data_IF_141027174364
#
_entry.id   IF_141027174364
#
_cell.length_a   1.000
_cell.length_b   1.000
_cell.length_c   1.000
_cell.angle_alpha   90.00
_cell.angle_beta   90.00
_cell.angle_gamma   90.00
#
_symmetry.space_group_name_H-M   'P 1'
#
loop_
_entity.id
_entity.type
_entity.pdbx_description
1 polymer ?
#
# COMPACT_ATOMS: atom_id res chain seq x y z
N UNK A 1 -11.83 11.96 -42.08
CA UNK A 1 -11.82 10.67 -42.13
C UNK A 1 -13.63 9.71 -41.47
N UNK A 2 -14.70 9.97 -42.30
CA UNK A 2 -15.71 9.58 -41.56
C UNK A 2 -17.07 9.21 -42.78
N UNK A 3 -15.69 7.68 -43.50
CA UNK A 3 -16.40 6.70 -44.15
C UNK A 3 -17.38 5.78 -43.11
N UNK A 4 -18.40 5.24 -44.10
CA UNK A 4 -19.19 4.29 -43.36
C UNK A 4 -18.10 2.85 -42.93
N UNK A 5 -17.37 2.72 -44.11
CA UNK A 5 -16.12 1.73 -43.91
C UNK A 5 -15.60 1.83 -42.59
N UNK A 6 -14.72 3.06 -42.75
CA UNK A 6 -13.91 3.21 -41.53
C UNK A 6 -14.79 3.30 -40.04
N UNK A 7 -16.15 3.43 -40.00
CA UNK A 7 -16.69 3.24 -38.53
C UNK A 7 -16.74 1.70 -38.17
N UNK A 8 -17.65 0.95 -39.52
CA UNK A 8 -17.40 -0.26 -38.82
C UNK A 8 -16.44 -1.00 -39.06
N UNK A 9 -14.75 -0.90 -39.58
CA UNK A 9 -13.77 -1.42 -39.13
C UNK A 9 -13.19 -0.98 -37.47
N UNK A 10 -13.45 0.46 -37.17
CA UNK A 10 -13.59 0.57 -35.51
C UNK A 10 -14.23 0.33 -34.82
N UNK A 11 -15.50 -0.18 -35.13
CA UNK A 11 -16.54 -1.13 -34.61
C UNK A 11 -16.06 -2.37 -33.93
N UNK A 12 -15.51 -2.93 -34.99
CA UNK A 12 -14.85 -4.98 -35.13
C UNK A 12 -13.65 -4.31 -34.04
N UNK A 13 -12.64 -3.50 -34.12
CA UNK A 13 -11.80 -3.84 -33.26
C UNK A 13 -11.77 -3.25 -32.13
N UNK A 14 -12.73 -2.24 -32.00
CA UNK A 14 -13.83 -2.12 -30.39
C UNK A 14 -14.14 -3.22 -30.24
N UNK A 15 -15.09 -3.69 -30.39
CA UNK A 15 -15.59 -5.01 -30.33
C UNK A 15 -14.51 -6.33 -29.70
N UNK A 16 -13.57 -6.15 -30.98
CA UNK A 16 -12.39 -7.26 -30.40
C UNK A 16 -11.62 -7.12 -29.29
N UNK A 17 -11.04 -5.75 -29.00
CA UNK A 17 -10.57 -5.45 -27.81
C UNK A 17 -11.31 -5.23 -26.25
N UNK A 18 -12.50 -5.24 -26.26
CA UNK A 18 -13.92 -5.50 -25.57
C UNK A 18 -13.47 -7.42 -25.24
N UNK A 19 -13.68 -7.87 -26.24
CA UNK A 19 -13.64 -9.04 -26.22
C UNK A 19 -12.71 -9.50 -25.12
N UNK A 20 -11.28 -9.27 -26.05
CA UNK A 20 -9.93 -9.35 -25.58
C UNK A 20 -9.84 -9.52 -23.98
N UNK A 21 -10.02 -8.09 -23.82
CA UNK A 21 -10.28 -7.63 -21.94
C UNK A 21 -10.97 -8.55 -21.40
N UNK A 22 -12.29 -8.94 -21.78
CA UNK A 22 -13.05 -9.61 -20.63
C UNK A 22 -13.03 -10.91 -20.45
N UNK A 23 -11.90 -12.07 -21.42
CA UNK A 23 -11.93 -13.08 -21.64
C UNK A 23 -10.63 -13.40 -21.80
N UNK A 24 -9.78 -12.97 -21.97
CA UNK A 24 -8.13 -13.22 -21.57
C UNK A 24 -7.45 -12.40 -20.61
N UNK A 25 -7.99 -11.08 -20.24
CA UNK A 25 -7.58 -9.79 -19.09
C UNK A 25 -6.65 -9.52 -20.02
N UNK A 26 -6.40 -9.44 -21.44
CA UNK A 26 -5.83 -8.60 -22.55
C UNK A 26 -6.26 -7.05 -22.37
N UNK A 27 -5.61 -6.06 -21.74
CA UNK A 27 -6.37 -4.78 -21.72
C UNK A 27 -4.83 -3.83 -22.61
N UNK A 28 -3.77 -4.40 -23.79
CA UNK A 28 -3.19 -3.90 -24.34
C UNK A 28 -3.62 -2.76 -24.99
N UNK A 29 -4.46 -2.68 -25.54
CA UNK A 29 -5.30 -2.28 -26.39
C UNK A 29 -6.65 -0.32 -25.50
N UNK A 30 -6.14 -0.81 -24.15
CA UNK A 30 -6.92 -0.10 -23.11
C UNK A 30 -6.35 1.23 -23.05
N UNK A 31 -6.62 2.67 -23.17
CA UNK A 31 -6.24 3.78 -23.18
C UNK A 31 -5.55 4.20 -21.92
N UNK A 32 -6.29 3.36 -20.46
CA UNK A 32 -6.10 3.55 -19.08
C UNK A 32 -5.61 2.56 -18.60
N UNK A 33 -5.02 1.87 -19.51
CA UNK A 33 -4.78 0.34 -18.20
C UNK A 33 -3.43 -0.03 -18.76
N UNK A 34 -2.82 -0.03 -18.15
CA UNK A 34 -1.07 -0.86 -17.63
C UNK A 34 -1.30 -1.47 -19.37
N UNK A 35 0.09 -1.08 -20.02
CA UNK A 35 0.08 -1.53 -21.51
C UNK A 35 0.96 -2.82 -20.72
N UNK A 36 0.31 -3.80 -19.74
CA UNK A 36 1.39 -5.06 -18.93
C UNK A 36 0.04 -5.77 -19.33
N UNK A 37 0.04 -7.01 -20.21
CA UNK A 37 -1.04 -8.06 -20.66
C UNK A 37 -0.28 -9.24 -20.75
N UNK A 38 -1.25 -10.30 -20.15
CA UNK A 38 -0.83 -11.71 -20.52
C UNK A 38 -0.30 -12.35 -19.11
N UNK A 39 0.68 -13.24 -18.82
CA UNK A 39 1.53 -13.59 -17.61
C UNK A 39 1.79 -12.18 -17.30
N UNK A 40 2.67 -11.92 -17.71
CA UNK A 40 3.14 -10.47 -16.96
C UNK A 40 2.25 -9.52 -15.65
N UNK A 41 0.77 -9.38 -16.40
CA UNK A 41 0.28 -9.08 -15.67
C UNK A 41 -0.09 -9.68 -14.35
N UNK A 42 -0.42 -11.01 -15.10
CA UNK A 42 -1.06 -12.34 -13.79
C UNK A 42 0.29 -12.25 -12.69
N UNK A 43 1.52 -11.99 -12.90
CA UNK A 43 3.02 -11.88 -12.13
C UNK A 43 2.85 -10.46 -11.14
N UNK A 44 2.37 -9.67 -11.73
CA UNK A 44 2.37 -8.45 -11.16
C UNK A 44 1.32 -8.15 -10.07
N UNK A 45 0.11 -9.00 -10.34
CA UNK A 45 -1.12 -9.25 -9.16
C UNK A 45 -0.99 -9.14 -7.87
N UNK A 46 -0.02 -10.10 -7.26
CA UNK A 46 0.44 -10.14 -5.87
C UNK A 46 0.84 -8.14 -5.67
N UNK A 47 2.07 -7.77 -6.17
CA UNK A 47 1.99 -6.55 -6.21
C UNK A 47 1.29 -5.35 -6.75
N UNK A 48 0.55 -5.15 -7.32
CA UNK A 48 -0.84 -4.35 -7.16
C UNK A 48 -1.96 -4.31 -6.02
N UNK A 49 -1.62 -5.58 -5.34
CA UNK A 49 -2.65 -5.65 -4.26
C UNK A 49 -1.74 -5.19 -3.12
N UNK A 50 -0.52 -5.82 -3.05
CA UNK A 50 0.18 -5.26 -1.64
C UNK A 50 0.70 -3.51 -2.26
N UNK A 51 0.40 -2.44 -3.32
CA UNK A 51 0.56 -1.16 -3.55
C UNK A 51 -0.66 -1.12 -3.13
N UNK A 52 -1.89 -1.23 -2.87
CA UNK A 52 -2.77 -0.53 -2.88
C UNK A 52 -3.08 -0.85 -1.14
N UNK A 53 -2.64 -1.52 -0.08
CA UNK A 53 -2.16 -1.78 1.17
C UNK A 53 -1.24 -0.87 1.21
N UNK A 54 -0.36 -0.70 0.70
CA UNK A 54 1.09 0.45 1.01
C UNK A 54 0.69 1.78 1.32
N UNK A 55 -0.40 2.03 -0.35
CA UNK A 55 -1.11 3.58 0.10
C UNK A 55 -1.89 3.38 1.16
N UNK A 56 -2.89 2.50 1.63
CA UNK A 56 -3.72 2.51 2.81
C UNK A 56 -2.77 2.85 4.00
N UNK A 57 -1.64 2.14 3.82
CA UNK A 57 -0.77 2.25 5.21
C UNK A 57 0.00 3.91 5.79
N UNK A 58 0.54 3.92 4.56
CA UNK A 58 1.42 5.25 4.53
C UNK A 58 0.49 6.24 4.58
N UNK A 59 -0.82 6.23 3.95
CA UNK A 59 -2.13 7.26 4.37
C UNK A 59 -2.29 7.10 6.01
N UNK A 60 -2.81 6.06 6.38
CA UNK A 60 -2.67 6.32 7.99
C UNK A 60 -1.25 6.80 9.01
N UNK A 61 -0.45 6.43 8.41
CA UNK A 61 0.35 6.74 9.42
C UNK A 61 1.02 8.26 9.29
N UNK A 62 0.75 8.85 7.96
CA UNK A 62 1.12 10.29 7.43
C UNK A 62 -0.27 11.35 8.68
N UNK A 63 0.13 11.88 9.89
CA UNK A 63 -0.99 13.00 9.94
C UNK A 63 -0.50 14.22 9.06
N UNK A 64 -2.08 15.15 9.08
CA UNK A 64 -2.34 16.05 7.91
C UNK A 64 -2.35 16.19 6.87
N UNK A 65 -2.09 16.86 6.11
CA UNK A 65 -2.30 17.59 4.92
C UNK A 65 -1.16 16.64 3.72
N UNK A 66 -1.57 15.74 3.15
CA UNK A 66 -0.91 15.45 2.04
C UNK A 66 -0.88 16.45 0.92
N UNK A 67 0.25 16.54 0.44
CA UNK A 67 1.47 17.33 0.03
C UNK A 67 2.36 16.95 -1.67
N UNK A 68 2.08 15.28 -1.46
CA UNK A 68 2.89 14.45 -2.58
C UNK A 68 2.66 13.06 -2.11
N UNK A 69 3.09 12.56 -3.15
CA UNK A 69 3.11 10.86 -3.17
C UNK A 69 4.12 10.49 -3.85
N UNK A 70 5.43 9.67 -3.74
CA UNK A 70 6.35 9.61 -4.57
C UNK A 70 6.36 8.09 -4.03
N UNK A 71 6.45 7.03 -5.26
CA UNK A 71 6.50 5.22 -5.37
C UNK A 71 7.72 5.48 -6.03
N UNK A 72 8.75 4.33 -5.37
CA UNK A 72 9.64 3.76 -5.77
C UNK A 72 9.43 2.47 -6.08
N UNK A 73 10.15 1.82 -7.38
CA UNK A 73 10.23 0.23 -7.82
C UNK A 73 11.26 -0.08 -8.06
N UNK A 74 11.95 -1.42 -7.08
CA UNK A 74 12.96 -2.04 -7.47
C UNK A 74 12.47 -3.24 -8.32
N UNK A 75 12.39 -3.26 -9.18
CA UNK A 75 11.91 -4.98 -9.89
C UNK A 75 12.03 -4.73 -11.44
N UNK A 76 11.59 -5.60 -11.90
CA UNK A 76 11.99 -6.55 -13.29
C UNK A 76 11.60 -5.23 -14.38
N UNK A 77 10.37 -4.75 -14.50
CA UNK A 77 10.06 -3.91 -15.52
C UNK A 77 9.46 -2.68 -14.72
N UNK A 78 10.43 -2.29 -15.48
CA UNK A 78 10.63 -0.81 -15.87
C UNK A 78 8.84 -0.28 -16.31
N UNK A 79 8.26 -0.83 -17.18
CA UNK A 79 6.95 -0.52 -17.53
C UNK A 79 5.83 -0.06 -16.00
N UNK A 80 6.30 -1.34 -15.12
CA UNK A 80 5.06 -1.66 -14.15
C UNK A 80 5.06 -0.12 -13.06
N UNK A 81 6.34 0.49 -13.16
CA UNK A 81 6.40 1.74 -11.87
C UNK A 81 4.60 2.64 -11.79
N UNK A 82 4.41 2.89 -13.54
CA UNK A 82 3.34 3.71 -13.87
C UNK A 82 1.80 3.02 -13.01
N UNK A 83 1.58 1.72 -13.25
CA UNK A 83 0.81 1.14 -12.68
C UNK A 83 0.44 0.38 -11.10
N UNK A 84 1.64 0.51 -10.97
CA UNK A 84 2.14 0.58 -8.95
C UNK A 84 1.42 1.73 -8.63
N UNK A 85 2.30 2.99 -9.40
CA UNK A 85 1.59 4.18 -8.84
C UNK A 85 0.11 4.32 -8.69
N UNK A 86 -0.37 3.62 -9.89
CA UNK A 86 -1.88 3.77 -9.54
C UNK A 86 -2.65 3.40 -8.60
N UNK A 87 -2.41 1.72 -7.77
CA UNK A 87 -2.88 1.51 -7.19
C UNK A 87 -2.43 1.93 -5.65
N UNK A 88 -1.25 2.44 -5.40
CA UNK A 88 -1.18 3.34 -4.67
C UNK A 88 -1.71 4.23 -3.93
N UNK A 89 -1.90 5.20 -5.26
CA UNK A 89 -3.21 6.43 -5.47
C UNK A 89 -4.10 5.44 -5.08
N UNK A 90 -4.91 4.88 -5.10
CA UNK A 90 -6.10 4.15 -5.13
C UNK A 90 -6.28 4.07 -3.50
N UNK A 91 -5.18 3.41 -3.01
CA UNK A 91 -4.80 3.29 -1.47
C UNK A 91 -5.00 4.58 -0.44
N UNK A 92 -4.33 5.94 -1.04
CA UNK A 92 -4.35 6.59 -0.40
C UNK A 92 -5.77 7.85 -0.60
N UNK A 93 -6.08 7.60 -1.91
CA UNK A 93 -7.72 8.66 -1.91
C UNK A 93 -8.84 8.05 -1.43
N UNK A 94 -8.64 6.69 -1.08
CA UNK A 94 -10.10 5.93 -1.23
C UNK A 94 -10.28 6.13 0.39
N UNK A 95 -9.34 6.37 1.44
CA UNK A 95 -10.26 7.25 2.67
C UNK A 95 -10.81 7.77 2.91
N UNK A 96 -10.14 9.04 1.59
CA UNK A 96 -10.73 10.28 2.03
C UNK A 96 -11.82 10.40 1.33
N UNK A 97 -11.91 9.52 0.04
CA UNK A 97 -13.22 10.02 -1.36
C UNK A 97 -14.08 9.12 -0.96
N UNK A 98 -14.08 7.71 -0.29
CA UNK A 98 -14.45 6.52 -0.80
C UNK A 98 -13.88 5.20 -1.89
N UNK A 99 -14.07 4.48 -1.43
CA UNK A 99 -14.25 3.09 -2.00
C UNK A 99 -14.61 3.86 -3.67
N UNK A 100 -15.82 3.99 -3.74
CA UNK A 100 -16.37 3.79 -4.57
C UNK A 100 -16.61 5.26 -6.05
N UNK A 101 -15.70 6.17 -5.26
CA UNK A 101 -15.28 6.89 -5.62
C UNK A 101 -13.65 7.36 -6.80
N UNK A 102 -12.56 6.30 -5.90
CA UNK A 102 -11.66 6.24 -6.62
C UNK A 102 -11.21 4.84 -7.21
N UNK A 103 -10.16 4.88 -8.25
CA UNK A 103 -10.32 3.52 -9.25
C UNK A 103 -8.94 3.99 -9.74
N UNK A 104 -8.17 2.84 -10.15
CA UNK A 104 -7.07 2.64 -10.91
C UNK A 104 -6.88 4.16 -11.89
N UNK A 105 -7.72 4.27 -12.59
CA UNK A 105 -8.16 4.79 -13.79
C UNK A 105 -7.92 6.89 -13.41
N UNK A 106 -8.96 6.47 -12.17
CA UNK A 106 -9.29 7.98 -11.70
C UNK A 106 -8.16 8.48 -10.79
N UNK A 107 -7.48 7.64 -10.36
CA UNK A 107 -6.61 8.23 -9.18
C UNK A 107 -5.36 9.10 -9.34
N UNK A 108 -4.54 9.05 -10.53
CA UNK A 108 -3.57 10.21 -10.73
C UNK A 108 -4.46 11.61 -11.06
N UNK A 109 -5.91 11.76 -11.75
CA UNK A 109 -6.26 12.83 -11.89
C UNK A 109 -7.11 13.38 -10.90
N UNK A 110 -7.47 12.36 -9.66
CA UNK A 110 -8.29 13.15 -8.31
C UNK A 110 -7.01 13.65 -7.66
N UNK A 111 -6.02 13.32 -7.42
CA UNK A 111 -4.66 13.20 -6.99
C UNK A 111 -4.51 14.62 -7.21
N UNK A 112 -4.17 15.01 -9.02
CA UNK A 112 -3.82 16.56 -9.24
C UNK A 112 -4.55 17.63 -8.85
N UNK A 113 -6.02 17.18 -9.04
CA UNK A 113 -7.37 17.90 -8.78
C UNK A 113 -7.06 18.49 -7.25
N UNK A 114 -6.06 17.95 -6.06
CA UNK A 114 -6.57 17.80 -4.84
C UNK A 114 -5.03 18.96 -4.32
N UNK A 115 -4.13 19.35 -5.64
CA UNK A 115 -3.08 19.50 -5.60
C UNK A 115 -1.74 18.77 -5.17
N UNK A 116 -1.92 16.96 -5.17
CA UNK A 116 -1.03 16.35 -4.65
C UNK A 116 -0.02 15.69 -5.93
N UNK A 117 1.28 16.16 -5.58
CA UNK A 117 2.34 16.01 -6.37
C UNK A 117 2.32 14.42 -6.90
N UNK A 118 2.58 13.95 -7.62
CA UNK A 118 2.94 12.17 -7.84
C UNK A 118 3.91 12.37 -8.56
N UNK A 119 5.40 11.82 -7.77
CA UNK A 119 6.58 11.24 -8.70
C UNK A 119 6.77 10.01 -8.23
N UNK A 120 7.39 9.35 -9.20
CA UNK A 120 7.75 8.00 -9.85
C UNK A 120 8.97 8.34 -9.64
N UNK A 121 9.98 6.94 -9.27
CA UNK A 121 11.81 6.65 -9.59
C UNK A 121 11.64 4.92 -10.17
N UNK A 122 12.30 4.76 -10.65
CA UNK A 122 13.11 3.20 -10.60
C UNK A 122 14.57 3.30 -9.76
N UNK A 123 14.01 2.46 -9.10
CA UNK A 123 15.52 2.04 -8.45
C UNK A 123 16.45 0.74 -9.24
N UNK A 124 17.53 0.49 -8.75
CA UNK A 124 18.28 -0.55 -9.33
C UNK A 124 17.40 -1.38 -8.56
N UNK A 125 17.65 -3.09 -8.83
CA UNK A 125 17.50 -4.35 -8.64
C UNK A 125 18.09 -4.39 -6.69
N UNK A 126 16.56 -4.43 -6.17
CA UNK A 126 17.36 -4.70 -4.74
C UNK A 126 17.65 -6.22 -4.17
N UNK A 127 18.79 -6.30 -3.56
CA UNK A 127 19.47 -7.27 -3.35
C UNK A 127 19.29 -8.42 -3.04
N UNK A 128 17.92 -8.62 -2.10
CA UNK A 128 17.45 -9.09 -1.18
C UNK A 128 15.74 -9.81 -1.74
N UNK A 129 15.27 -8.66 -2.27
CA UNK A 129 14.20 -8.93 -3.12
C UNK A 129 14.19 -9.00 -4.60
N UNK A 130 12.88 -10.01 -5.19
CA UNK A 130 12.96 -9.56 -6.64
C UNK A 130 12.02 -8.65 -6.98
N UNK A 131 10.70 -8.24 -6.02
CA UNK A 131 10.32 -7.11 -6.15
C UNK A 131 9.89 -6.20 -5.10
N UNK A 132 10.27 -5.05 -5.37
CA UNK A 132 10.45 -3.87 -3.84
C UNK A 132 9.87 -2.72 -4.48
N UNK A 133 9.00 -2.46 -3.38
CA UNK A 133 8.58 -1.14 -3.37
C UNK A 133 7.98 -0.31 -2.15
N UNK A 134 8.62 1.10 -2.85
CA UNK A 134 8.83 1.84 -1.50
C UNK A 134 7.79 3.46 -1.78
N UNK A 135 6.90 3.69 -1.06
CA UNK A 135 5.89 4.74 -0.72
C UNK A 135 6.01 5.57 0.06
N UNK A 136 6.37 6.44 -0.29
CA UNK A 136 6.60 8.09 0.49
C UNK A 136 5.54 8.82 0.54
N UNK A 137 4.62 9.58 1.20
CA UNK A 137 3.95 10.42 1.68
C UNK A 137 4.55 11.89 2.03
N UNK A 138 4.46 12.66 1.15
CA UNK A 138 5.01 13.72 1.82
C UNK A 138 4.21 14.88 1.86
N UNK A 139 4.17 15.29 3.50
CA UNK A 139 3.87 15.64 4.42
C UNK A 139 3.94 16.93 4.78
N UNK A 140 3.30 18.23 5.34
CA UNK A 140 3.37 19.80 5.24
C UNK A 140 4.55 19.89 6.18
N UNK A 141 4.87 19.01 7.32
CA UNK A 141 5.63 19.16 8.27
C UNK A 141 6.92 18.03 8.29
N UNK A 142 6.44 16.59 7.58
CA UNK A 142 7.47 15.33 7.27
C UNK A 142 7.16 14.44 6.71
N UNK A 143 7.84 13.79 5.94
CA UNK A 143 8.09 12.90 4.91
C UNK A 143 7.28 11.45 5.79
N UNK A 144 6.61 10.44 5.77
CA UNK A 144 6.52 9.22 5.80
C UNK A 144 6.62 7.88 4.74
N UNK A 145 7.55 6.83 5.31
CA UNK A 145 7.50 5.97 3.98
C UNK A 145 7.17 4.79 4.77
N UNK A 146 6.54 3.73 3.94
CA UNK A 146 6.37 2.45 3.91
C UNK A 146 7.32 1.66 2.78
N UNK A 147 7.80 0.66 3.25
CA UNK A 147 7.71 -0.49 1.98
C UNK A 147 7.35 -1.83 2.09
N UNK A 148 7.14 -2.51 1.00
CA UNK A 148 7.01 -3.83 0.56
C UNK A 148 7.36 -4.39 -0.05
N UNK A 149 7.64 -5.81 -0.40
CA UNK A 149 8.07 -6.71 -0.81
C UNK A 149 7.68 -8.29 -1.40
N UNK A 150 7.89 -8.53 -2.48
CA UNK A 150 7.25 -9.77 -2.69
C UNK A 150 8.62 -10.75 -2.31
N UNK A 151 8.24 -12.30 -1.37
CA UNK A 151 9.34 -12.92 -1.62
C UNK A 151 9.01 -14.18 -2.06
N UNK A 152 9.57 -14.79 -2.37
CA UNK A 152 9.64 -15.81 -2.57
C UNK A 152 8.74 -16.66 -4.15
N UNK A 153 7.65 -17.14 -3.81
CA UNK A 153 6.84 -17.53 -5.04
C UNK A 153 6.07 -15.95 -5.11
N UNK A 154 6.38 -15.13 -4.77
CA UNK A 154 5.40 -13.95 -5.02
C UNK A 154 4.43 -13.83 -3.72
N UNK A 155 4.99 -14.04 -2.24
CA UNK A 155 4.22 -13.81 -1.22
C UNK A 155 4.60 -12.41 -0.66
N UNK A 156 3.39 -11.26 -0.59
CA UNK A 156 3.54 -10.36 -0.36
C UNK A 156 3.80 -9.43 1.26
N UNK A 157 5.30 -8.83 1.50
CA UNK A 157 5.01 -8.25 3.10
C UNK A 157 5.76 -7.15 3.21
N UNK A 158 4.88 -6.33 3.79
CA UNK A 158 6.05 -4.85 4.34
C UNK A 158 6.90 -5.18 5.03
N UNK A 159 8.03 -5.09 4.84
CA UNK A 159 9.44 -5.01 4.82
C UNK A 159 9.50 -3.67 5.76
N UNK A 160 9.39 -2.45 5.62
CA UNK A 160 9.57 -1.41 6.30
C UNK A 160 8.65 -0.56 6.59
N UNK A 161 9.18 0.49 7.46
CA UNK A 161 7.73 1.44 7.98
C UNK A 161 8.92 2.32 8.84
N UNK A 162 9.04 3.68 8.08
CA UNK A 162 10.12 4.53 8.07
C UNK A 162 11.21 3.83 8.35
N UNK A 163 11.91 4.34 9.20
CA UNK A 163 13.49 3.42 9.36
C UNK A 163 13.38 2.34 9.93
N UNK A 164 12.39 1.43 10.55
CA UNK A 164 12.56 0.36 10.94
C UNK A 164 11.80 -0.59 9.66
N UNK A 165 12.36 -1.91 9.93
CA UNK A 165 12.91 -2.82 9.23
C UNK A 165 11.29 -3.97 9.79
N UNK A 166 10.33 -4.46 9.45
CA UNK A 166 9.73 -4.86 9.44
C UNK A 166 9.39 -6.14 8.54
N UNK A 167 8.55 -7.09 9.30
CA UNK A 167 8.41 -8.60 8.40
C UNK A 167 6.80 -8.99 8.38
N UNK A 168 6.15 -8.47 7.91
CA UNK A 168 4.23 -8.68 8.27
C UNK A 168 3.62 -9.02 6.75
N UNK A 169 2.80 -10.14 7.18
CA UNK A 169 2.10 -9.91 5.90
C UNK A 169 0.61 -9.21 5.49
N UNK A 170 0.55 -8.24 4.90
CA UNK A 170 -0.26 -7.16 4.51
C UNK A 170 -1.55 -7.68 4.42
N UNK A 171 -2.33 -8.01 5.48
CA UNK A 171 -4.15 -8.18 5.64
C UNK A 171 -4.49 -7.71 7.10
N UNK A 172 -5.53 -7.55 6.58
CA UNK A 172 -6.90 -7.20 8.16
C UNK A 172 -7.01 -5.69 8.20
N UNK A 173 -6.71 -5.79 10.01
CA UNK A 173 -6.18 -4.84 10.67
C UNK A 173 -4.63 -4.69 11.23
N UNK A 174 -3.88 -4.00 10.89
CA UNK A 174 -2.46 -3.49 10.84
C UNK A 174 -2.38 -2.37 12.14
N UNK A 175 -2.05 -2.72 13.35
CA UNK A 175 -1.64 -1.73 15.01
C UNK A 175 -0.28 -1.42 14.03
N UNK A 176 0.04 -0.07 14.24
CA UNK A 176 1.85 0.73 14.13
C UNK A 176 1.76 1.07 15.73
N UNK A 177 2.86 0.72 16.54
CA UNK A 177 2.93 1.32 17.51
C UNK A 177 4.47 2.26 17.36
N UNK A 178 4.85 3.17 17.86
CA UNK A 178 6.01 3.66 18.37
C UNK A 178 6.16 3.53 19.71
N UNK A 179 7.26 2.92 20.40
CA UNK A 179 6.82 2.90 22.26
C UNK A 179 8.72 2.71 21.99
N UNK A 180 8.84 2.89 23.72
CA UNK A 180 9.94 3.03 24.53
C UNK A 180 10.75 1.18 24.56
N UNK A 181 11.81 0.69 23.59
CA UNK A 181 12.24 -0.55 24.28
C UNK A 181 12.85 -0.75 25.74
N UNK A 182 11.16 -1.06 26.10
CA UNK A 182 11.31 -1.35 27.73
C UNK A 182 11.28 -3.19 28.14
N UNK A 183 11.79 -3.80 28.98
CA UNK A 183 11.03 -5.25 29.48
C UNK A 183 9.47 -5.13 30.07
N UNK A 184 8.53 -6.38 29.23
CA UNK A 184 7.75 -5.93 29.57
C UNK A 184 6.04 -5.58 28.73
N UNK A 185 6.88 -4.48 27.37
CA UNK A 185 5.85 -3.49 26.73
C UNK A 185 5.23 -4.83 26.05
N UNK A 186 5.91 -5.73 25.33
CA UNK A 186 5.07 -6.69 24.67
C UNK A 186 3.83 -7.38 25.17
N UNK A 187 4.23 -7.62 26.63
CA UNK A 187 3.54 -7.89 27.40
C UNK A 187 2.18 -7.34 27.55
N UNK A 188 2.21 -5.84 28.31
CA UNK A 188 1.35 -5.14 28.25
C UNK A 188 0.26 -4.83 27.00
N UNK A 189 0.81 -4.97 26.14
CA UNK A 189 0.30 -4.46 25.07
C UNK A 189 -0.71 -6.03 24.90
N UNK A 190 -0.27 -7.26 24.40
CA UNK A 190 -0.63 -8.29 24.16
C UNK A 190 -1.87 -8.41 25.31
N UNK A 191 -2.26 -8.36 26.35
CA UNK A 191 -2.78 -8.57 27.62
C UNK A 191 -3.76 -7.33 27.33
N UNK A 192 -3.72 -6.09 26.81
CA UNK A 192 -4.39 -5.50 26.58
C UNK A 192 -5.09 -5.55 25.28
N UNK A 193 -5.10 -6.13 24.18
CA UNK A 193 -5.24 -6.47 22.86
C UNK A 193 -6.27 -7.62 23.30
N UNK A 194 -5.61 -8.95 24.12
CA UNK A 194 -6.62 -9.76 24.45
C UNK A 194 -7.98 -9.75 25.50
N UNK A 195 -7.49 -8.96 26.60
CA UNK A 195 -9.00 -8.63 26.89
C UNK A 195 -9.70 -7.61 26.23
N UNK A 196 -9.53 -7.30 25.30
CA UNK A 196 -10.44 -6.65 24.09
C UNK A 196 -10.97 -7.69 22.90
N UNK A 197 -10.66 -8.67 23.46
CA UNK A 197 -11.18 -10.52 22.84
C UNK A 197 -10.47 -10.15 20.81
N UNK A 198 -9.35 -9.13 20.84
CA UNK A 198 -8.39 -9.12 19.43
C UNK A 198 -7.26 -10.10 19.83
N UNK A 199 -7.52 -11.39 18.69
CA UNK A 199 -6.31 -12.03 18.71
C UNK A 199 -5.54 -11.53 18.02
N UNK A 200 -4.06 -11.58 18.32
CA UNK A 200 -2.45 -11.45 17.24
C UNK A 200 -2.31 -12.05 16.47
N UNK A 201 -2.20 -12.00 15.13
CA UNK A 201 -2.04 -12.83 14.43
C UNK A 201 -0.24 -13.34 14.01
N UNK A 202 0.08 -11.49 13.58
CA UNK A 202 1.21 -11.38 14.06
C UNK A 202 1.80 -10.22 14.61
N UNK A 203 3.32 -10.42 15.34
CA UNK A 203 3.50 -9.37 15.97
C UNK A 203 5.38 -9.36 15.44
N UNK A 204 5.79 -7.81 14.94
CA UNK A 204 7.01 -7.81 14.78
C UNK A 204 7.36 -6.63 15.46
N UNK A 205 8.28 -6.45 16.05
CA UNK A 205 9.23 -5.79 16.80
C UNK A 205 10.28 -5.21 16.29
N UNK A 206 10.38 -3.69 15.94
CA UNK A 206 11.78 -3.52 15.17
C UNK A 206 12.01 -2.34 16.20
N UNK A 207 13.73 -2.58 16.45
CA UNK A 207 14.88 -1.50 17.57
C UNK A 207 15.82 -1.01 16.68
N UNK A 208 16.14 0.52 16.88
CA UNK A 208 16.94 1.23 16.19
C UNK A 208 18.30 0.66 17.27
N UNK A 209 18.41 0.97 17.90
CA UNK A 209 19.41 0.64 19.76
C UNK A 209 18.59 0.32 20.53
N UNK A 210 19.41 -0.63 21.70
CA UNK A 210 18.67 -1.47 22.42
C UNK A 210 18.19 -0.35 23.41
N UNK A 211 16.92 -0.49 24.00
CA UNK A 211 16.35 0.52 24.99
C UNK A 211 16.18 2.18 24.69
N UNK A 212 16.03 1.95 23.13
CA UNK A 212 15.90 3.24 22.49
C UNK A 212 14.23 3.29 21.77
N UNK A 213 13.78 3.84 20.93
CA UNK A 213 12.75 3.98 20.34
C UNK A 213 12.45 2.86 19.19
N UNK A 214 11.06 1.70 19.76
CA UNK A 214 11.05 0.96 18.92
C UNK A 214 9.91 0.56 18.12
N UNK A 215 9.84 0.28 17.07
CA UNK A 215 7.88 0.02 16.38
C UNK A 215 8.00 -1.26 16.42
N UNK A 216 6.35 -1.38 17.25
CA UNK A 216 5.96 -2.67 16.80
C UNK A 216 4.82 -2.46 15.42
N UNK A 217 4.90 -3.52 14.88
CA UNK A 217 3.90 -3.74 13.44
C UNK A 217 3.07 -5.21 13.96
N UNK A 218 1.74 -4.45 14.36
CA UNK A 218 0.96 -6.01 15.16
C UNK A 218 -0.40 -6.24 13.59
N UNK A 219 -0.32 -7.72 13.51
CA UNK A 219 -1.40 -7.97 12.19
C UNK A 219 -2.91 -8.75 13.01
N UNK A 220 -3.83 -8.09 13.10
CA UNK A 220 -5.20 -8.38 14.32
C UNK A 220 -6.29 -9.24 13.38
N UNK A 221 -6.70 -9.97 14.07
CA UNK A 221 -7.99 -10.85 12.86
C UNK A 221 -8.91 -9.96 13.31
N UNK A 222 -9.24 -9.04 14.04
CA UNK A 222 -10.50 -8.10 14.21
C UNK A 222 -10.14 -6.46 14.10
N UNK A 223 -11.20 -5.88 13.75
CA UNK A 223 -11.74 -4.63 13.42
C UNK A 223 -10.89 -3.94 14.87
N UNK A 224 -10.00 -3.42 15.26
CA UNK A 224 -9.76 -2.42 16.31
C UNK A 224 -10.45 -1.08 16.59
N UNK A 225 -11.38 -0.87 17.68
CA UNK A 225 -12.51 -0.32 17.94
C UNK A 225 -11.18 1.45 18.19
N UNK A 226 -11.82 2.26 17.78
CA UNK A 226 -11.01 3.33 18.64
C UNK A 226 -10.47 3.65 20.41
N UNK A 227 -11.47 3.20 20.76
CA UNK A 227 -11.29 2.72 22.28
C UNK A 227 -10.24 2.18 22.77
N UNK A 228 -9.83 0.94 21.48
CA UNK A 228 -8.37 0.45 21.77
C UNK A 228 -7.49 0.87 21.68
N UNK A 229 -7.43 1.67 20.61
CA UNK A 229 -6.64 2.76 20.30
C UNK A 229 -5.61 3.57 21.57
N UNK A 230 -6.73 4.32 21.45
CA UNK A 230 -6.53 5.00 23.24
C UNK A 230 -6.57 4.55 24.36
N UNK A 231 -6.74 3.11 24.67
CA UNK A 231 -6.42 2.54 25.73
C UNK A 231 -4.91 2.09 25.60
N UNK A 232 -4.45 1.91 24.28
CA UNK A 232 -3.19 1.65 23.91
C UNK A 232 -2.20 2.89 24.03
N UNK A 233 -2.45 4.07 24.06
CA UNK A 233 -1.89 5.03 24.18
C UNK A 233 -1.79 5.51 25.87
N UNK A 234 -2.69 4.79 26.54
CA UNK A 234 -2.32 5.03 28.04
C UNK A 234 -1.65 3.96 28.70
N UNK A 235 -0.94 3.57 27.68
CA UNK A 235 0.38 2.68 28.57
C UNK A 235 1.13 3.64 27.74
N UNK A 236 2.43 3.94 29.54
CA UNK A 236 3.48 4.80 29.46
C UNK A 236 4.72 4.88 28.43
N UNK A 237 4.90 3.49 27.74
CA UNK A 237 5.69 3.21 26.84
C UNK A 237 5.34 3.43 25.51
N UNK A 238 4.07 4.26 25.30
CA UNK A 238 3.84 4.01 23.82
C UNK A 238 3.67 5.60 23.76
N UNK A 239 4.38 6.25 22.61
CA UNK A 239 4.13 7.42 21.91
C UNK A 239 3.34 7.34 20.77
N UNK A 240 2.98 6.00 20.28
CA UNK A 240 2.13 6.43 19.15
C UNK A 240 1.64 5.38 18.84
N UNK A 241 0.10 5.43 18.63
CA UNK A 241 -0.77 3.96 17.88
C UNK A 241 -1.41 4.26 16.87
N UNK A 242 -1.21 4.16 15.85
CA UNK A 242 -1.85 3.82 14.34
C UNK A 242 -2.50 2.70 14.33
N UNK A 243 -3.66 2.77 13.76
CA UNK A 243 -4.38 1.45 12.78
C UNK A 243 -4.93 1.68 11.73
N UNK A 244 -4.25 1.01 10.30
CA UNK A 244 -4.52 0.36 9.59
C UNK A 244 -4.81 -0.63 8.94
N UNK A 245 -6.66 -0.26 8.22
CA UNK A 245 -7.33 -1.23 7.56
C UNK A 245 -7.05 -1.74 5.76
N UNK A 246 -5.85 -2.93 6.19
CA UNK A 246 -5.48 -3.20 4.85
C UNK A 246 -6.30 -3.99 4.13
N UNK A 247 -7.67 -4.31 4.09
CA UNK A 247 -8.17 -5.13 3.24
C UNK A 247 -8.77 -6.61 4.14
#
# INVERSE_FOLDING_TARGET
ASTTEAQELVAVEIAEAVRAALAEGDLSRALNAPAISGDALKALMPLFDLDHKLGRLACALAPGGITGVEVRYGGESDEAVQPLTSYVLVGVLERVLGQDVVNFVSAAHLARQRGIGVSRAQLARHKSYTEFVEVIIKGESQDFSVAGALLGEGHPRIVRIEKYHVDIVPSGALIVLKNHDVPGVIGRVGTLLGNHEINIGEYHQSRLSRGGDALAAIAVDADVAPDVREALLELEEVSSAVVARLG
#
